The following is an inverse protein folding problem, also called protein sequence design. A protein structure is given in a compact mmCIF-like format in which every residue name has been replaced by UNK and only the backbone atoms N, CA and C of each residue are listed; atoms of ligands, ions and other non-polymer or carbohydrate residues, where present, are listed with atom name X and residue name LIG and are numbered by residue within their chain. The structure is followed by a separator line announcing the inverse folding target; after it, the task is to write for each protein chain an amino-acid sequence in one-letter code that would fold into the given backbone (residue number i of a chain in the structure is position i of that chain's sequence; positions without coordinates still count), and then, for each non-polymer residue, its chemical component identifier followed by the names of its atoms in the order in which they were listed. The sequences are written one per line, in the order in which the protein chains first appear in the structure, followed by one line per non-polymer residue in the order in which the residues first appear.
data_IF_950523788537
#
_entry.id   IF_950523788537
#
_cell.length_a   1.000
_cell.length_b   1.000
_cell.length_c   1.000
_cell.angle_alpha   90.00
_cell.angle_beta   90.00
_cell.angle_gamma   90.00
#
_symmetry.space_group_name_H-M   'P 1'
#
loop_
_entity.id
_entity.type
_entity.pdbx_description
1 polymer ?
#
# COMPACT_ATOMS: atom_id res chain seq x y z
N UNK A 1 22.45 -3.61 -28.38
CA UNK A 1 21.85 -2.60 -27.66
C UNK A 1 20.15 -3.44 -27.53
N UNK A 2 20.28 -3.64 -25.78
CA UNK A 2 19.19 -4.08 -25.10
C UNK A 2 18.69 -2.38 -25.03
N UNK A 3 17.46 -2.39 -25.93
CA UNK A 3 16.84 -1.51 -25.45
C UNK A 3 16.07 -1.85 -24.27
N UNK A 4 15.86 -0.37 -23.13
CA UNK A 4 14.92 -0.69 -21.98
C UNK A 4 13.73 -0.21 -22.52
N UNK A 5 12.93 -1.37 -22.44
CA UNK A 5 11.67 -1.19 -21.82
C UNK A 5 11.18 -0.42 -20.79
N UNK A 6 10.70 0.84 -21.18
CA UNK A 6 9.95 1.56 -19.90
C UNK A 6 8.89 0.28 -19.72
N UNK A 7 9.22 0.44 -18.04
CA UNK A 7 7.66 0.27 -17.81
C UNK A 7 6.41 0.82 -17.57
N UNK A 8 5.32 0.87 -17.41
CA UNK A 8 4.57 1.69 -17.14
C UNK A 8 3.82 1.57 -15.87
N UNK A 9 3.12 2.59 -14.99
CA UNK A 9 2.19 1.63 -13.67
C UNK A 9 1.24 1.00 -13.21
N UNK A 10 1.11 1.07 -14.41
CA UNK A 10 -0.32 0.24 -14.71
C UNK A 10 0.69 -0.84 -15.15
N UNK A 11 2.11 -1.21 -15.49
CA UNK A 11 2.57 -2.82 -15.26
C UNK A 11 2.54 -2.90 -13.70
N UNK A 12 2.94 -2.33 -13.00
CA UNK A 12 3.93 -2.21 -11.73
C UNK A 12 2.34 -2.73 -10.77
N UNK A 13 1.71 -1.57 -11.06
CA UNK A 13 -0.16 -2.24 -10.37
C UNK A 13 -0.09 -3.78 -10.73
N UNK A 14 -0.34 -3.97 -12.07
CA UNK A 14 -0.59 -5.58 -12.56
C UNK A 14 0.18 -6.60 -12.04
N UNK A 15 1.12 -6.12 -11.40
CA UNK A 15 2.14 -7.06 -10.68
C UNK A 15 1.67 -7.19 -9.41
N UNK A 16 2.20 -5.76 -8.84
CA UNK A 16 1.71 -5.88 -7.50
C UNK A 16 0.13 -6.62 -7.04
N UNK A 17 -0.88 -6.66 -7.58
CA UNK A 17 -2.06 -6.88 -7.19
C UNK A 17 -1.84 -7.83 -7.58
N UNK A 18 -1.28 -8.90 -8.74
CA UNK A 18 -0.80 -10.39 -9.10
C UNK A 18 -0.26 -10.97 -8.16
N UNK A 19 0.58 -10.90 -6.95
CA UNK A 19 1.26 -10.87 -6.09
C UNK A 19 0.46 -11.07 -4.62
N UNK A 20 -0.76 -10.58 -4.45
CA UNK A 20 -1.41 -10.56 -3.48
C UNK A 20 -1.87 -11.61 -3.05
N UNK A 21 -2.05 -12.43 -1.71
CA UNK A 21 -2.39 -13.70 -1.30
C UNK A 21 -2.25 -13.89 0.27
N UNK A 22 -2.62 -14.56 0.68
CA UNK A 22 -2.64 -14.53 2.12
C UNK A 22 -1.53 -14.63 2.82
N UNK A 23 0.08 -14.84 1.59
CA UNK A 23 0.90 -14.85 2.37
C UNK A 23 1.48 -14.09 2.16
N UNK A 24 0.80 -12.97 1.70
CA UNK A 24 1.35 -11.28 1.69
C UNK A 24 1.08 -10.23 2.09
N UNK A 25 -0.50 -10.92 2.91
CA UNK A 25 -0.82 -9.64 4.10
C UNK A 25 0.19 -10.01 5.18
N UNK A 26 -0.22 -8.84 6.08
CA UNK A 26 -0.04 -9.18 7.57
C UNK A 26 -0.18 -10.83 7.73
N UNK A 27 1.40 -10.97 8.49
CA UNK A 27 1.05 -12.75 8.94
C UNK A 27 -0.23 -12.42 9.65
N UNK A 28 -0.75 -11.75 10.84
CA UNK A 28 -1.89 -12.17 11.79
C UNK A 28 -3.49 -12.10 11.33
N UNK A 29 -3.47 -11.76 9.88
CA UNK A 29 -4.72 -11.56 9.12
C UNK A 29 -4.84 -12.52 8.17
N UNK A 30 -3.69 -13.30 7.31
CA UNK A 30 -3.26 -14.11 6.85
C UNK A 30 -5.20 -15.11 6.47
N UNK A 31 -5.47 -15.41 7.62
CA UNK A 31 -6.80 -16.00 7.55
C UNK A 31 -8.07 -15.71 6.94
N UNK A 32 -8.50 -14.56 7.40
CA UNK A 32 -9.24 -12.84 7.03
C UNK A 32 -9.19 -12.70 4.98
N UNK A 33 -8.10 -13.13 4.58
CA UNK A 33 -7.56 -12.94 2.99
C UNK A 33 -8.76 -13.43 2.75
N UNK A 34 -9.21 -13.09 1.31
CA UNK A 34 -9.99 -13.58 0.42
C UNK A 34 -9.91 -13.29 -1.22
N UNK A 35 -10.41 -14.08 -1.90
CA UNK A 35 -10.46 -13.41 -3.35
C UNK A 35 -11.29 -12.05 -3.74
N UNK A 36 -12.48 -12.14 -2.67
CA UNK A 36 -13.51 -11.16 -3.21
C UNK A 36 -12.75 -9.68 -2.57
N UNK A 37 -12.05 -9.91 -1.70
CA UNK A 37 -11.59 -8.07 -0.95
C UNK A 37 -9.87 -8.36 -1.21
N UNK A 38 -9.10 -9.18 -2.46
CA UNK A 38 -7.39 -8.93 -2.14
C UNK A 38 -6.70 -8.25 -1.83
N UNK A 39 -6.75 -7.18 -1.46
CA UNK A 39 -6.31 -5.60 -1.41
C UNK A 39 -6.25 -5.03 0.12
N UNK A 40 -7.26 -7.01 1.16
CA UNK A 40 -7.23 -6.40 2.34
C UNK A 40 -5.74 -6.96 3.23
N UNK A 41 -5.45 -5.66 4.15
CA UNK A 41 -4.12 -6.24 4.86
C UNK A 41 -3.20 -5.93 3.97
N UNK A 42 -3.17 -5.39 2.93
CA UNK A 42 -2.03 -5.34 2.09
C UNK A 42 -0.71 -4.17 1.75
N UNK A 43 -1.58 -3.21 2.87
CA UNK A 43 -1.09 -1.50 2.58
C UNK A 43 0.48 -1.53 2.67
N UNK A 44 0.62 -2.14 3.98
CA UNK A 44 2.20 -1.83 4.41
C UNK A 44 2.88 -2.58 3.64
N UNK A 45 2.89 -4.11 2.71
CA UNK A 45 3.74 -3.92 1.96
C UNK A 45 3.78 -3.61 0.87
N UNK A 46 2.43 -3.24 0.23
CA UNK A 46 2.66 -2.92 -0.98
C UNK A 46 2.87 -1.07 -0.89
N UNK A 47 2.84 -0.82 -0.05
CA UNK A 47 3.57 0.75 -0.07
C UNK A 47 4.67 0.38 0.13
N UNK A 48 5.79 -0.54 0.80
CA UNK A 48 6.98 -0.29 1.19
C UNK A 48 8.25 -1.21 -0.52
N UNK A 49 6.66 -1.93 -0.73
CA UNK A 49 7.45 -2.20 -2.60
C UNK A 49 7.15 -1.02 -3.64
N UNK A 50 6.10 -0.23 -3.46
CA UNK A 50 6.17 1.30 -4.23
C UNK A 50 7.45 2.18 -4.03
N UNK A 51 7.22 2.02 -2.59
CA UNK A 51 8.23 3.33 -2.29
C UNK A 51 9.90 2.96 -2.52
N UNK A 52 10.33 0.84 -2.35
CA UNK A 52 11.32 1.09 -2.98
C UNK A 52 11.61 1.38 -4.50
N UNK A 53 9.86 0.91 -5.50
CA UNK A 53 10.59 1.37 -6.95
C UNK A 53 10.17 2.25 -7.16
N UNK A 54 9.71 3.51 -7.07
CA UNK A 54 9.73 4.68 -7.30
C UNK A 54 9.82 5.99 -6.32
N UNK A 55 10.26 5.57 -5.13
CA UNK A 55 10.72 6.31 -4.47
C UNK A 55 9.19 7.12 -3.75
N UNK A 56 9.50 8.48 -3.19
CA UNK A 56 8.55 9.52 -2.25
C UNK A 56 8.19 9.27 -1.22
N UNK A 57 7.58 10.07 -0.78
CA UNK A 57 7.37 9.92 0.84
C UNK A 57 5.99 8.93 1.02
N UNK A 58 6.53 8.06 1.78
CA UNK A 58 5.87 6.90 2.84
C UNK A 58 4.57 7.75 3.78
N UNK A 59 3.19 7.78 3.38
CA UNK A 59 2.60 8.28 3.87
C UNK A 59 1.66 7.40 4.89
N UNK A 60 1.23 7.43 6.00
CA UNK A 60 0.56 6.79 7.27
C UNK A 60 -0.70 7.66 7.77
N UNK A 61 -1.74 7.39 7.36
CA UNK A 61 -3.17 7.65 8.12
C UNK A 61 -3.75 6.30 9.06
N UNK A 62 -4.65 7.23 10.15
CA UNK A 62 -5.02 6.27 10.96
C UNK A 62 -6.64 5.74 10.37
N UNK A 63 -6.74 4.35 10.84
CA UNK A 63 -8.36 4.05 10.31
C UNK A 63 -9.25 3.84 11.51
N UNK A 64 -10.09 4.39 10.70
CA UNK A 64 -11.54 4.24 11.98
C UNK A 64 -12.34 3.56 11.74
N UNK A 65 -13.32 2.78 12.46
CA UNK A 65 -14.51 1.94 12.26
C UNK A 65 -15.43 1.93 13.09
N UNK A 66 -16.89 2.43 13.06
CA UNK A 66 -17.93 2.59 13.94
C UNK A 66 -16.99 3.93 15.19
N UNK A 67 -16.63 4.56 14.32
CA UNK A 67 -15.90 5.92 15.06
C UNK A 67 -14.55 5.62 15.91
N UNK A 68 -14.21 4.37 16.19
CA UNK A 68 -13.02 3.91 17.11
C UNK A 68 -11.85 3.84 15.85
N UNK A 69 -10.82 4.47 15.98
CA UNK A 69 -9.49 3.77 15.90
C UNK A 69 -9.13 2.13 15.63
N UNK A 70 -9.00 1.76 14.98
CA UNK A 70 -8.52 0.42 15.02
C UNK A 70 -7.31 0.08 14.14
N UNK A 71 -6.85 0.45 13.06
CA UNK A 71 -5.60 0.21 12.34
C UNK A 71 -5.01 1.24 12.25
N UNK A 72 -3.58 1.46 11.03
CA UNK A 72 -2.99 2.20 10.24
C UNK A 72 -3.35 1.77 9.06
N UNK A 73 -3.25 3.00 7.79
CA UNK A 73 -3.10 2.63 6.46
C UNK A 73 -1.87 3.28 5.77
N UNK A 74 -1.03 2.33 4.79
CA UNK A 74 0.03 3.08 4.35
C UNK A 74 -0.21 3.40 2.97
N UNK A 75 0.74 4.67 2.45
CA UNK A 75 0.53 4.95 0.82
C UNK A 75 1.24 5.68 0.19
N UNK A 76 2.12 5.81 -1.20
CA UNK A 76 2.77 6.64 -1.30
C UNK A 76 2.42 7.86 -1.56
N UNK A 77 3.25 9.27 -1.66
CA UNK A 77 2.85 10.29 -2.09
C UNK A 77 3.93 10.52 -3.05
N UNK A 78 4.05 11.16 -4.44
CA UNK A 78 4.96 11.13 -5.24
C UNK A 78 4.64 12.84 -5.51
N UNK A 79 6.08 13.30 -5.92
CA UNK A 79 6.53 14.71 -6.11
C UNK A 79 5.58 15.87 -6.02
N UNK A 80 4.62 16.20 -6.61
CA UNK A 80 3.93 17.29 -6.76
C UNK A 80 2.75 17.12 -5.61
N UNK A 81 2.82 16.26 -4.73
CA UNK A 81 1.51 15.60 -4.04
C UNK A 81 0.79 15.02 -4.43
N UNK A 82 1.32 13.80 -5.22
CA UNK A 82 0.33 12.59 -5.88
C UNK A 82 0.11 11.65 -4.89
N UNK A 83 -0.98 11.08 -4.13
CA UNK A 83 -1.02 10.01 -3.66
C UNK A 83 -1.29 8.76 -4.74
N UNK A 84 -0.27 8.10 -4.39
CA UNK A 84 -0.33 6.38 -5.01
C UNK A 84 -0.76 5.43 -3.91
N UNK A 85 -2.39 5.31 -3.95
CA UNK A 85 -2.77 4.01 -3.21
C UNK A 85 -3.35 3.19 -3.96
N UNK A 86 -2.62 1.63 -3.90
CA UNK A 86 -3.27 0.83 -4.85
C UNK A 86 -3.63 0.20 -3.68
N UNK A 87 -4.36 0.24 -2.56
CA UNK A 87 -5.22 -0.64 -1.50
C UNK A 87 -6.19 0.31 -1.20
N UNK A 88 -6.45 1.10 -1.12
CA UNK A 88 -7.58 1.85 -0.90
C UNK A 88 -8.67 1.43 -0.40
N UNK A 89 -9.11 0.35 -1.81
CA UNK A 89 -10.51 -0.40 -2.18
C UNK A 89 -10.45 -1.37 -0.82
N UNK A 90 -9.50 -1.52 -0.06
CA UNK A 90 -9.75 -2.60 1.19
C UNK A 90 -10.73 -2.25 1.82
N UNK A 91 -11.23 -0.83 2.00
CA UNK A 91 -12.13 -0.51 3.07
C UNK A 91 -13.33 -0.49 2.79
N UNK A 92 -14.30 -0.97 3.79
CA UNK A 92 -15.85 -1.08 3.32
C UNK A 92 -16.49 0.58 3.72
N UNK A 93 -17.88 1.01 3.57
CA UNK A 93 -18.31 2.00 3.71
C UNK A 93 -18.24 2.26 5.47
N UNK A 94 -18.23 1.40 6.27
CA UNK A 94 -18.01 1.85 7.75
C UNK A 94 -16.46 2.16 8.37
N UNK A 95 -15.95 2.00 7.36
CA UNK A 95 -14.20 2.37 7.41
C UNK A 95 -13.89 3.28 7.13
N UNK A 96 -13.20 4.47 7.88
CA UNK A 96 -12.67 6.02 7.36
C UNK A 96 -11.28 5.88 7.37
N UNK A 97 -10.26 6.24 7.10
CA UNK A 97 -9.27 6.49 7.20
C UNK A 97 -9.12 8.01 6.93
N UNK A 98 -8.27 8.77 7.59
CA UNK A 98 -7.94 9.80 8.18
C UNK A 98 -6.33 10.33 8.58
N UNK A 99 -6.32 11.35 8.20
CA UNK A 99 -4.77 12.17 8.72
C UNK A 99 -4.10 11.95 7.11
N UNK A 100 -2.71 11.40 7.45
CA UNK A 100 -1.57 11.27 6.57
C UNK A 100 -0.24 12.19 7.27
N UNK A 101 0.22 11.61 7.72
CA UNK A 101 1.56 11.62 8.49
C UNK A 101 2.67 11.34 7.48
N UNK A 102 3.89 11.93 7.06
CA UNK A 102 4.57 11.33 6.36
C UNK A 102 6.06 10.76 7.09
N UNK A 103 6.13 9.25 7.04
CA UNK A 103 7.18 8.79 8.05
C UNK A 103 8.67 8.63 7.10
N UNK A 104 9.09 8.77 7.41
CA UNK A 104 11.07 8.94 7.07
C UNK A 104 11.22 7.03 7.19
N UNK A 105 11.47 6.80 5.98
CA UNK A 105 12.16 5.15 6.29
C UNK A 105 13.81 5.33 6.83
N UNK A 106 13.83 4.60 7.96
CA UNK A 106 15.50 4.65 8.17
C UNK A 106 16.02 4.00 7.12
N UNK A 107 17.31 4.75 6.86
CA UNK A 107 18.65 4.56 5.45
C UNK A 107 18.89 3.54 6.34
N UNK A 108 18.89 2.42 4.72
CA UNK A 108 19.47 0.85 4.51
C UNK A 108 21.06 1.63 5.00
N UNK A 109 21.30 0.51 6.02
CA UNK A 109 22.75 0.66 6.69
C UNK A 109 23.17 -0.63 5.28
N UNK A 110 24.08 -0.40 4.57
CA UNK A 110 25.13 -1.29 4.02
C UNK A 110 25.30 -1.96 4.74
#
# INVERSE_FOLDING_TARGET
MTGMTPWLLSDIERAVRSSWSAETCTPEYRSRWSGDNPARDQCGVTAMVLNDLLGGELVRGEVYAGGKHVDYHWWNRLGMGVDIDLTREQFGPGETVTGGVVVPRPPVTE
#
